data_IF_181459221558
#
_entry.id   IF_181459221558
#
_cell.length_a   1.000
_cell.length_b   1.000
_cell.length_c   1.000
_cell.angle_alpha   90.00
_cell.angle_beta   90.00
_cell.angle_gamma   90.00
#
_symmetry.space_group_name_H-M   'P 1'
#
loop_
_entity.id
_entity.type
_entity.pdbx_description
1 polymer ?
#
# COMPACT_ATOMS: atom_id res chain seq x y z
N UNK A 1 84.61 3.51 6.48
CA UNK A 1 83.34 3.66 7.21
C UNK A 1 82.28 4.04 6.23
N UNK A 2 80.75 3.88 7.09
CA UNK A 2 80.05 3.59 6.36
C UNK A 2 79.14 5.10 6.04
N UNK A 3 78.62 4.87 4.76
CA UNK A 3 77.92 5.56 4.16
C UNK A 3 76.33 5.75 4.76
N UNK A 4 76.13 7.24 5.52
CA UNK A 4 74.73 7.32 6.06
C UNK A 4 73.83 8.45 5.55
N UNK A 5 72.85 7.69 4.39
CA UNK A 5 71.64 8.42 3.97
C UNK A 5 70.67 8.03 4.40
N UNK A 6 70.11 9.05 5.21
CA UNK A 6 68.60 8.83 5.49
C UNK A 6 67.87 9.38 4.54
N UNK A 7 66.93 8.05 4.73
CA UNK A 7 65.48 8.30 3.43
C UNK A 7 64.88 9.33 4.06
N UNK A 8 63.94 9.71 3.19
CA UNK A 8 62.81 10.35 3.19
C UNK A 8 61.38 10.12 3.90
N UNK A 9 60.95 10.64 4.56
CA UNK A 9 59.22 10.28 5.33
C UNK A 9 58.59 10.37 3.76
N UNK A 10 57.92 9.43 3.49
CA UNK A 10 56.83 8.96 2.73
C UNK A 10 55.65 8.94 4.09
N UNK A 11 55.08 10.36 4.09
CA UNK A 11 53.61 9.70 5.33
C UNK A 11 52.73 9.66 4.30
N UNK A 12 52.03 8.17 4.34
CA UNK A 12 50.71 7.87 3.64
C UNK A 12 49.37 8.21 4.40
N UNK A 13 49.27 9.46 3.98
CA UNK A 13 47.57 9.32 4.90
C UNK A 13 46.55 8.44 4.65
N UNK A 14 46.65 7.35 5.25
CA UNK A 14 45.36 6.36 5.67
C UNK A 14 44.02 7.11 5.50
N UNK A 15 43.55 7.81 4.74
CA UNK A 15 42.17 8.84 4.83
C UNK A 15 41.23 6.97 5.14
N UNK A 16 40.64 6.75 6.31
CA UNK A 16 39.88 5.94 6.42
C UNK A 16 38.63 6.47 6.29
N UNK A 17 37.92 5.96 4.69
CA UNK A 17 36.66 5.98 4.68
C UNK A 17 35.57 5.31 5.52
N UNK A 18 35.48 5.67 6.40
CA UNK A 18 34.50 5.19 6.84
C UNK A 18 32.74 5.58 6.34
N UNK A 19 32.76 4.38 5.48
CA UNK A 19 31.53 4.01 4.53
C UNK A 19 30.78 3.71 5.16
N UNK A 20 29.86 4.57 5.99
CA UNK A 20 28.85 3.98 6.92
C UNK A 20 27.89 3.55 6.08
N UNK A 21 28.04 1.65 6.33
CA UNK A 21 26.54 0.77 5.48
C UNK A 21 25.33 1.46 6.08
N UNK A 22 24.53 1.71 5.54
CA UNK A 22 23.16 1.82 5.64
C UNK A 22 22.72 0.64 6.66
N UNK A 23 22.35 0.49 7.91
CA UNK A 23 21.93 -0.77 8.26
C UNK A 23 20.47 -0.91 8.01
N UNK A 24 20.21 -2.37 7.02
CA UNK A 24 19.64 -2.58 6.45
C UNK A 24 18.22 -2.37 7.58
N UNK A 25 17.38 -1.50 7.44
CA UNK A 25 16.57 -1.76 8.50
C UNK A 25 15.22 -2.23 8.09
N UNK A 26 15.01 -4.21 8.87
CA UNK A 26 14.15 -4.43 8.52
C UNK A 26 12.72 -4.34 8.10
N UNK A 27 12.51 -4.67 6.68
CA UNK A 27 10.99 -4.31 6.59
C UNK A 27 9.79 -4.74 7.33
N UNK A 28 8.82 -3.69 7.85
CA UNK A 28 7.41 -4.25 8.41
C UNK A 28 6.65 -5.11 7.68
N UNK A 29 6.04 -5.93 8.55
CA UNK A 29 5.30 -6.70 7.81
C UNK A 29 3.86 -6.18 7.63
N UNK A 30 3.40 -6.83 6.29
CA UNK A 30 1.93 -6.77 5.70
C UNK A 30 0.63 -7.10 5.43
N UNK A 31 -0.40 -6.59 6.06
CA UNK A 31 -1.77 -6.98 6.39
C UNK A 31 -2.57 -7.41 5.24
N UNK A 32 -2.74 -6.02 4.47
CA UNK A 32 -3.57 -5.92 3.41
C UNK A 32 -5.33 -5.67 4.05
N UNK A 33 -5.41 -4.49 4.93
CA UNK A 33 -6.46 -4.33 5.56
C UNK A 33 -6.13 -2.43 5.61
N UNK A 34 -8.03 -2.04 5.15
CA UNK A 34 -8.07 -0.79 5.36
C UNK A 34 -9.00 -0.63 7.05
N UNK A 35 -8.27 0.36 7.53
CA UNK A 35 -8.71 0.71 9.41
C UNK A 35 -8.94 1.94 9.40
N UNK A 36 -10.18 2.49 10.24
CA UNK A 36 -9.95 3.25 10.95
C UNK A 36 -10.65 3.90 12.18
N UNK A 37 -10.18 5.18 13.28
CA UNK A 37 -10.30 5.03 14.36
C UNK A 37 -11.60 4.91 14.20
N UNK A 38 -12.67 4.74 15.98
CA UNK A 38 -13.75 4.73 16.56
C UNK A 38 -14.00 6.05 17.21
N UNK A 39 -14.49 7.05 16.55
CA UNK A 39 -15.05 8.12 17.15
C UNK A 39 -15.82 7.73 18.02
N UNK A 40 -16.24 9.26 19.07
CA UNK A 40 -16.79 9.38 20.48
C UNK A 40 -18.56 8.73 19.89
N UNK A 41 -18.90 9.64 19.38
CA UNK A 41 -20.12 8.80 18.85
C UNK A 41 -20.43 7.46 18.27
N UNK A 42 -19.62 6.85 17.36
CA UNK A 42 -19.69 5.36 17.18
C UNK A 42 -19.29 4.71 18.33
N UNK A 43 -18.51 4.87 19.17
CA UNK A 43 -18.00 4.06 20.78
C UNK A 43 -19.93 4.26 21.52
N UNK A 44 -20.54 5.27 21.49
CA UNK A 44 -21.87 5.08 22.13
C UNK A 44 -23.08 3.97 21.52
N UNK A 45 -22.75 4.35 20.39
CA UNK A 45 -23.57 3.18 19.43
C UNK A 45 -23.44 1.64 19.95
N UNK A 46 -22.44 1.69 20.27
CA UNK A 46 -22.33 -0.15 21.21
C UNK A 46 -22.35 -0.08 22.43
N UNK A 47 -23.25 0.83 23.21
CA UNK A 47 -23.54 0.93 24.66
C UNK A 47 -22.40 0.38 25.34
N UNK A 48 -21.57 0.30 25.16
CA UNK A 48 -19.73 -0.33 26.35
C UNK A 48 -18.95 0.79 25.75
N UNK A 49 -17.86 1.07 26.91
CA UNK A 49 -16.32 1.44 26.77
C UNK A 49 -16.14 0.96 25.97
N UNK A 50 -16.45 1.13 24.37
CA UNK A 50 -15.48 -0.16 23.35
C UNK A 50 -14.15 1.00 23.27
N UNK A 51 -13.03 0.24 22.89
CA UNK A 51 -11.86 0.69 22.13
C UNK A 51 -11.36 -0.12 21.70
N UNK A 52 -11.00 0.70 19.97
CA UNK A 52 -10.41 -0.41 18.96
C UNK A 52 -10.61 0.31 17.85
N UNK A 53 -9.91 -0.29 16.74
CA UNK A 53 -9.44 0.35 15.32
C UNK A 53 -10.94 -0.71 14.75
N UNK A 54 -11.75 0.31 13.65
CA UNK A 54 -12.87 -0.87 12.85
C UNK A 54 -11.96 -1.04 11.79
N UNK A 55 -12.27 -2.41 11.06
CA UNK A 55 -11.91 -2.51 9.64
C UNK A 55 -13.19 -2.22 8.74
N UNK A 56 -12.64 -1.09 7.96
CA UNK A 56 -13.32 -0.81 6.67
C UNK A 56 -13.32 -1.80 5.24
N UNK A 57 -11.92 -1.47 5.44
CA UNK A 57 -12.15 -2.95 4.11
C UNK A 57 -10.77 -4.13 4.18
N UNK A 58 -10.96 -5.01 3.51
CA UNK A 58 -10.07 -5.69 3.70
C UNK A 58 -9.72 -6.72 2.36
N UNK A 59 -8.30 -6.29 1.96
CA UNK A 59 -7.85 -6.46 0.38
C UNK A 59 -8.14 -8.33 0.26
N UNK A 60 -8.60 -8.39 -1.05
CA UNK A 60 -9.14 -10.08 -1.10
C UNK A 60 -7.81 -10.69 -1.41
N UNK A 61 -7.37 -11.73 -0.97
CA UNK A 61 -6.10 -12.83 -1.33
C UNK A 61 -5.28 -12.94 -0.56
N UNK A 62 -5.04 -11.59 0.40
CA UNK A 62 -4.17 -11.12 1.10
C UNK A 62 -4.42 -11.36 2.94
N UNK A 63 -2.91 -11.37 3.54
CA UNK A 63 -2.81 -12.07 5.13
C UNK A 63 -3.86 -11.73 5.75
N UNK A 64 -4.91 -10.43 6.38
CA UNK A 64 -6.23 -10.49 6.23
C UNK A 64 -7.08 -11.15 6.01
N UNK A 65 -7.65 -11.32 5.05
CA UNK A 65 -8.29 -11.81 4.21
C UNK A 65 -8.47 -13.31 4.61
N UNK A 66 -7.14 -14.12 4.23
CA UNK A 66 -7.13 -15.23 4.17
C UNK A 66 -7.12 -15.64 5.34
N UNK A 67 -6.54 -14.86 6.77
CA UNK A 67 -6.97 -15.14 8.20
C UNK A 67 -8.66 -14.67 8.72
N UNK A 68 -9.21 -14.71 7.51
CA UNK A 68 -10.73 -14.22 8.30
C UNK A 68 -11.13 -13.13 8.84
N UNK A 69 -10.71 -12.27 8.31
CA UNK A 69 -10.91 -11.06 8.87
C UNK A 69 -11.86 -10.21 8.01
N UNK A 70 -12.79 -9.56 8.19
CA UNK A 70 -14.17 -9.31 7.92
C UNK A 70 -14.13 -7.43 7.96
N UNK A 71 -14.66 -6.62 6.58
CA UNK A 71 -15.23 -5.47 7.13
C UNK A 71 -16.18 -5.71 8.08
N UNK A 72 -15.72 -4.46 9.13
CA UNK A 72 -17.09 -3.92 10.05
C UNK A 72 -16.57 -4.80 11.36
N UNK A 73 -14.91 -6.01 11.78
CA UNK A 73 -14.88 -6.43 12.67
C UNK A 73 -13.57 -5.03 13.27
N UNK A 74 -14.15 -4.90 14.72
CA UNK A 74 -13.19 -4.16 15.77
C UNK A 74 -12.46 -4.93 16.79
N UNK A 75 -11.10 -4.30 15.70
CA UNK A 75 -9.54 -4.91 16.43
C UNK A 75 -9.81 -4.63 17.40
N UNK A 76 -9.13 -5.25 18.93
CA UNK A 76 -9.35 -4.90 20.22
C UNK A 76 -7.77 -5.23 20.78
N UNK A 77 -7.25 -6.54 20.01
CA UNK A 77 -5.89 -6.71 20.15
C UNK A 77 -5.29 -7.30 18.83
N UNK A 78 -3.99 -6.76 19.19
CA UNK A 78 -2.98 -7.89 17.83
C UNK A 78 -1.89 -7.75 18.80
N UNK A 79 -1.38 -8.69 18.62
CA UNK A 79 0.03 -10.00 19.05
C UNK A 79 -0.57 -10.11 21.04
N UNK A 80 0.62 -9.25 21.32
CA UNK A 80 0.29 -9.14 22.79
C UNK A 80 -0.35 -7.91 23.55
N UNK A 81 -0.05 -6.64 22.46
CA UNK A 81 -0.58 -5.71 22.40
C UNK A 81 -2.77 -5.63 22.34
N UNK A 82 -2.47 -4.50 23.40
CA UNK A 82 -3.96 -4.04 23.35
C UNK A 82 -4.43 -3.00 22.43
N UNK A 83 -5.12 -2.99 21.41
CA UNK A 83 -5.58 -1.72 20.67
C UNK A 83 -6.80 -1.34 20.97
N UNK A 84 -6.05 0.19 21.60
CA UNK A 84 -7.31 1.03 21.70
C UNK A 84 -7.67 1.66 20.56
N UNK A 85 -6.55 2.97 19.78
CA UNK A 85 -6.81 3.89 18.71
C UNK A 85 -5.62 3.05 17.53
N UNK A 86 -5.89 3.98 16.47
CA UNK A 86 -4.76 3.62 15.18
C UNK A 86 -3.43 3.32 15.63
N UNK A 87 -2.86 4.22 16.17
CA UNK A 87 -1.72 4.71 16.56
C UNK A 87 -1.17 2.98 16.89
N UNK A 88 -1.68 2.64 18.05
CA UNK A 88 -1.43 1.47 18.90
C UNK A 88 -1.47 0.50 17.47
N UNK A 89 -2.65 0.25 16.87
CA UNK A 89 -2.54 -0.78 15.80
C UNK A 89 -1.49 -1.07 14.93
N UNK A 90 -0.92 0.63 14.27
CA UNK A 90 0.27 0.51 13.50
C UNK A 90 1.67 0.23 14.13
N UNK A 91 1.51 0.81 15.78
CA UNK A 91 2.81 0.63 16.15
C UNK A 91 3.42 -0.52 16.10
N UNK A 92 2.00 -1.93 16.20
CA UNK A 92 1.78 -3.20 16.81
C UNK A 92 2.38 -4.26 15.42
N UNK A 93 1.56 -3.60 14.60
CA UNK A 93 1.71 -4.23 13.16
C UNK A 93 3.25 -3.99 12.72
N UNK A 94 3.91 -2.86 12.48
CA UNK A 94 5.15 -1.99 12.55
C UNK A 94 6.40 -3.07 12.95
N UNK A 95 6.07 -3.80 14.15
CA UNK A 95 7.19 -4.01 15.20
C UNK A 95 7.06 -5.67 14.67
N UNK A 96 5.95 -6.11 13.52
CA UNK A 96 6.16 -7.45 13.03
C UNK A 96 6.95 -7.91 12.17
N UNK A 97 7.24 -8.83 12.00
CA UNK A 97 8.60 -8.72 10.48
C UNK A 97 7.88 -9.67 9.39
N UNK A 98 7.93 -9.99 8.72
CA UNK A 98 7.30 -10.55 7.12
C UNK A 98 7.32 -11.89 7.48
N UNK A 99 6.38 -13.05 7.27
CA UNK A 99 6.36 -14.17 7.39
C UNK A 99 6.25 -14.42 9.31
N UNK A 100 6.15 -13.87 10.16
CA UNK A 100 5.94 -14.05 11.80
C UNK A 100 4.28 -14.26 11.64
N UNK A 101 4.08 -14.71 12.38
CA UNK A 101 2.93 -15.25 12.88
C UNK A 101 2.26 -14.40 13.97
N UNK A 102 1.13 -13.68 13.83
CA UNK A 102 0.54 -13.36 15.05
C UNK A 102 -1.21 -13.46 15.24
N UNK A 103 -1.17 -13.49 16.25
CA UNK A 103 -2.47 -13.32 16.88
C UNK A 103 -3.21 -12.12 16.96
N UNK A 104 -4.55 -12.16 16.60
CA UNK A 104 -5.61 -10.80 16.97
C UNK A 104 -6.51 -11.28 17.52
N UNK A 105 -7.54 -10.50 18.39
CA UNK A 105 -8.55 -10.68 18.41
C UNK A 105 -9.92 -9.81 18.07
N UNK A 106 -10.57 -9.83 17.66
CA UNK A 106 -11.84 -8.78 16.62
C UNK A 106 -12.71 -8.90 17.58
N UNK A 107 -14.06 -7.96 18.03
CA UNK A 107 -15.11 -7.72 18.35
C UNK A 107 -15.85 -8.11 16.49
N UNK A 108 -16.88 -8.71 16.58
CA UNK A 108 -17.96 -9.28 14.93
C UNK A 108 -18.86 -9.36 15.87
N UNK A 109 -20.19 -8.37 15.38
CA UNK A 109 -21.41 -8.76 16.42
C UNK A 109 -21.63 -9.02 17.80
N UNK A 110 -20.42 -8.20 18.45
CA UNK A 110 -20.50 -7.82 19.62
C UNK A 110 -19.95 -8.99 20.41
N UNK A 111 -19.57 -9.96 19.48
CA UNK A 111 -18.57 -11.35 20.29
C UNK A 111 -17.24 -11.38 19.70
N UNK A 112 -16.33 -11.68 20.78
CA UNK A 112 -14.98 -11.82 20.47
C UNK A 112 -14.71 -13.17 19.76
N UNK A 113 -13.70 -13.13 18.97
CA UNK A 113 -13.20 -13.98 17.95
C UNK A 113 -11.80 -13.56 17.71
N UNK A 114 -11.31 -14.80 18.14
CA UNK A 114 -9.46 -14.87 18.28
C UNK A 114 -9.10 -15.11 16.24
N UNK A 115 -8.44 -14.50 15.68
CA UNK A 115 -7.94 -15.19 14.74
C UNK A 115 -6.30 -15.04 14.63
N UNK A 116 -5.89 -15.75 13.79
CA UNK A 116 -4.35 -15.97 13.57
C UNK A 116 -4.06 -15.55 12.39
N UNK A 117 -2.89 -14.96 11.94
CA UNK A 117 -2.32 -14.69 10.54
C UNK A 117 -0.64 -14.78 10.40
N UNK A 118 -0.53 -15.05 9.49
CA UNK A 118 0.80 -14.42 8.59
C UNK A 118 1.18 -13.42 8.20
N UNK A 119 2.02 -12.28 8.64
CA UNK A 119 2.07 -11.43 7.81
C UNK A 119 2.66 -11.24 6.87
N UNK A 120 2.21 -10.58 5.53
CA UNK A 120 2.67 -10.95 4.67
C UNK A 120 4.04 -9.91 4.09
N UNK A 121 4.95 -10.21 3.30
CA UNK A 121 5.61 -9.05 3.18
C UNK A 121 5.12 -8.39 2.27
N UNK A 122 5.73 -7.20 2.25
CA UNK A 122 5.24 -6.07 1.51
C UNK A 122 5.19 -6.42 0.34
N UNK A 123 4.31 -6.23 -0.62
CA UNK A 123 4.71 -6.47 -2.36
C UNK A 123 6.01 -5.30 -2.63
N UNK A 124 7.21 -5.74 -2.68
CA UNK A 124 8.29 -4.43 -2.90
C UNK A 124 7.71 -3.43 -3.66
N UNK A 125 7.91 -2.38 -3.04
CA UNK A 125 7.22 -1.05 -4.16
C UNK A 125 8.40 -0.39 -4.38
N UNK A 126 10.12 -1.00 -4.12
CA UNK A 126 10.84 -0.14 -4.17
C UNK A 126 12.01 -0.66 -5.16
N UNK A 127 11.73 -2.00 -5.37
CA UNK A 127 12.42 -2.49 -6.75
C UNK A 127 12.23 -1.89 -8.08
N UNK A 128 10.65 -1.42 -7.69
CA UNK A 128 10.45 -0.65 -9.17
C UNK A 128 11.47 1.03 -9.09
N UNK A 129 12.45 0.36 -9.27
CA UNK A 129 13.55 1.61 -9.92
C UNK A 129 13.13 2.58 -10.48
N UNK A 130 12.26 2.77 -11.55
CA UNK A 130 11.93 3.58 -12.54
C UNK A 130 9.70 4.24 -11.87
N UNK A 131 9.96 5.40 -11.69
CA UNK A 131 9.01 5.94 -11.04
C UNK A 131 7.85 5.90 -12.42
N UNK A 132 7.35 5.21 -12.63
CA UNK A 132 6.43 4.61 -14.03
C UNK A 132 5.62 5.57 -14.12
N UNK A 133 5.27 7.11 -14.48
CA UNK A 133 4.42 7.74 -14.74
C UNK A 133 3.41 6.88 -15.99
N UNK A 134 2.60 6.39 -16.78
CA UNK A 134 2.22 6.28 -17.67
C UNK A 134 1.40 7.17 -18.25
N UNK A 135 1.07 7.95 -19.33
CA UNK A 135 0.12 8.87 -19.97
C UNK A 135 -0.34 7.92 -20.99
N UNK A 136 -1.99 7.72 -21.29
CA UNK A 136 -2.53 7.34 -22.17
C UNK A 136 -3.20 8.27 -22.88
N UNK A 137 -2.72 8.76 -23.56
CA UNK A 137 -3.11 10.01 -24.48
C UNK A 137 -4.62 10.26 -25.18
N UNK A 138 -4.37 8.36 -26.21
CA UNK A 138 -5.70 8.51 -26.28
C UNK A 138 -7.09 8.30 -25.96
N UNK A 139 -6.68 7.98 -24.48
CA UNK A 139 -7.91 7.41 -23.49
C UNK A 139 -8.27 8.80 -22.53
N UNK A 140 -7.00 9.91 -22.19
CA UNK A 140 -7.02 11.08 -21.86
C UNK A 140 -6.57 10.72 -20.46
N UNK A 141 -6.11 10.37 -19.70
CA UNK A 141 -5.23 10.31 -18.37
C UNK A 141 -4.25 9.79 -18.22
N UNK A 142 -3.13 10.34 -16.97
CA UNK A 142 -2.02 9.72 -16.35
C UNK A 142 -1.90 9.17 -15.01
N UNK A 143 -1.72 7.77 -14.97
CA UNK A 143 -1.19 6.60 -14.08
C UNK A 143 0.22 7.29 -13.39
N UNK A 144 0.23 6.91 -11.59
CA UNK A 144 1.41 6.50 -11.75
C UNK A 144 0.84 5.38 -10.55
N UNK A 145 2.45 4.05 -10.26
CA UNK A 145 2.39 3.36 -9.35
C UNK A 145 2.48 4.13 -7.86
N UNK A 146 1.69 3.61 -6.68
CA UNK A 146 1.73 4.27 -5.58
C UNK A 146 3.35 4.14 -4.72
N UNK A 147 3.84 5.22 -4.75
CA UNK A 147 5.32 5.44 -4.01
C UNK A 147 4.89 5.87 -2.92
N UNK A 148 6.24 6.70 -2.01
CA UNK A 148 5.93 7.67 -0.73
C UNK A 148 5.94 9.01 -1.00
N UNK A 149 6.18 9.60 -2.00
CA UNK A 149 6.19 10.76 -2.57
C UNK A 149 4.31 11.22 -3.47
N UNK A 150 3.96 10.16 -3.87
CA UNK A 150 2.68 9.94 -4.60
C UNK A 150 1.50 9.90 -3.74
N UNK A 151 1.68 9.17 -2.55
CA UNK A 151 1.31 8.57 -1.75
C UNK A 151 0.79 10.18 -1.02
N UNK A 152 1.88 10.65 -0.60
CA UNK A 152 1.95 12.05 0.49
C UNK A 152 1.03 13.06 -0.92
N UNK A 153 1.12 13.01 -1.26
CA UNK A 153 0.91 13.97 -2.54
C UNK A 153 -0.84 14.25 -2.90
N UNK A 154 -1.28 12.94 -2.97
CA UNK A 154 -2.75 12.18 -2.96
C UNK A 154 -3.49 12.03 -2.12
N UNK A 155 -2.92 12.39 -0.71
CA UNK A 155 -3.19 11.93 0.74
C UNK A 155 -3.76 10.77 1.24
N UNK A 156 -3.22 9.50 0.17
CA UNK A 156 -3.81 7.91 -0.05
C UNK A 156 -3.69 7.36 1.04
N UNK A 157 -4.18 6.77 1.36
CA UNK A 157 -4.31 5.92 3.11
C UNK A 157 -3.63 4.92 3.11
N UNK A 158 -2.59 4.61 3.96
CA UNK A 158 -1.82 3.64 4.37
C UNK A 158 -2.05 2.53 4.02
N UNK A 159 -1.44 1.88 3.44
CA UNK A 159 -1.61 0.72 3.03
C UNK A 159 -2.50 0.53 1.34
N UNK A 160 -2.90 1.42 0.75
CA UNK A 160 -3.65 2.01 -0.54
C UNK A 160 -2.54 1.03 -1.38
N UNK A 161 -3.25 0.23 -2.57
CA UNK A 161 -2.71 -0.30 -3.20
C UNK A 161 -3.03 0.23 -4.66
N UNK A 162 -2.15 -0.37 -5.89
CA UNK A 162 -3.44 0.23 -7.34
C UNK A 162 -2.44 0.78 -7.85
N UNK A 163 -2.85 1.74 -9.11
CA UNK A 163 -2.32 2.54 -9.76
C UNK A 163 -3.32 4.68 -9.53
N UNK A 164 -2.41 5.00 -8.95
CA UNK A 164 -3.33 6.68 -8.63
C UNK A 164 -3.35 7.01 -9.94
N UNK A 165 -4.38 8.03 -10.43
CA UNK A 165 -4.86 8.83 -11.42
C UNK A 165 -3.93 10.11 -11.55
N UNK A 166 -3.27 10.59 -11.90
CA UNK A 166 -2.28 11.36 -11.33
C UNK A 166 -2.93 12.96 -12.33
N UNK A 167 -3.67 12.71 -13.67
CA UNK A 167 -4.14 13.35 -13.99
C UNK A 167 -5.46 12.79 -15.31
N UNK A 168 -6.19 13.57 -15.59
CA UNK A 168 -7.22 13.73 -16.42
C UNK A 168 -7.89 14.85 -17.38
N UNK A 169 -7.45 14.66 -18.54
CA UNK A 169 -7.64 15.58 -19.77
C UNK A 169 -8.91 16.06 -19.19
N UNK A 170 -9.68 17.19 -19.47
CA UNK A 170 -11.11 17.41 -19.19
C UNK A 170 -11.61 17.40 -20.47
N UNK A 171 -11.29 17.15 -21.92
CA UNK A 171 -12.14 16.76 -22.84
C UNK A 171 -11.86 15.37 -23.31
N UNK A 172 -11.12 14.45 -22.30
CA UNK A 172 -11.45 12.82 -22.39
C UNK A 172 -12.71 12.06 -22.21
N UNK A 173 -13.01 11.33 -22.99
CA UNK A 173 -14.00 9.88 -22.21
C UNK A 173 -14.33 9.62 -21.23
N UNK A 174 -12.94 9.72 -19.91
CA UNK A 174 -13.20 9.25 -19.16
C UNK A 174 -13.32 10.30 -17.95
N UNK A 175 -13.37 11.75 -17.72
CA UNK A 175 -14.21 12.82 -17.28
C UNK A 175 -15.06 12.68 -16.46
N UNK A 176 -16.03 12.13 -16.77
CA UNK A 176 -17.34 11.77 -16.07
C UNK A 176 -17.09 10.62 -14.79
N UNK A 177 -15.81 9.45 -14.90
CA UNK A 177 -15.74 8.37 -14.58
C UNK A 177 -14.41 8.09 -13.66
N UNK A 178 -13.68 9.15 -13.97
CA UNK A 178 -12.19 9.26 -13.38
C UNK A 178 -12.17 10.51 -13.04
N UNK A 179 -11.11 10.56 -11.63
CA UNK A 179 -10.23 12.11 -11.31
C UNK A 179 -9.20 11.54 -10.91
N UNK A 180 -8.11 12.74 -11.19
CA UNK A 180 -6.88 12.69 -10.15
C UNK A 180 -7.19 12.52 -8.69
N UNK A 181 -6.21 11.64 -8.26
CA UNK A 181 -6.05 10.68 -6.64
C UNK A 181 -7.11 9.73 -6.47
N UNK A 182 -7.91 9.38 -7.58
CA UNK A 182 -8.64 8.14 -8.08
C UNK A 182 -7.41 6.86 -7.78
N UNK A 183 -7.80 5.62 -7.53
CA UNK A 183 -6.47 4.60 -7.36
C UNK A 183 -7.77 3.80 -8.22
N UNK A 184 -7.26 3.39 -9.35
CA UNK A 184 -7.44 1.91 -10.12
C UNK A 184 -6.64 0.89 -9.21
N UNK A 185 -7.59 -0.23 -9.04
CA UNK A 185 -7.65 -1.31 -7.94
C UNK A 185 -7.13 -2.66 -9.14
N UNK A 186 -8.04 -2.42 -9.88
CA UNK A 186 -8.27 -3.68 -10.78
C UNK A 186 -8.10 -3.60 -12.13
N UNK A 187 -7.92 -4.27 -13.33
CA UNK A 187 -8.22 -4.07 -14.45
C UNK A 187 -8.56 -5.84 -14.70
N UNK A 188 -9.66 -5.96 -15.97
CA UNK A 188 -10.59 -7.03 -15.64
C UNK A 188 -10.52 -7.74 -15.23
N UNK A 189 -11.09 -7.47 -13.42
CA UNK A 189 -10.69 -8.42 -12.30
C UNK A 189 -10.00 -9.32 -11.87
N UNK A 190 -8.66 -8.25 -12.75
CA UNK A 190 -6.89 -8.64 -11.68
C UNK A 190 -6.31 -7.34 -11.36
N UNK A 191 -6.25 -7.82 -9.94
CA UNK A 191 -5.17 -6.63 -9.20
C UNK A 191 -4.18 -6.29 -10.02
N UNK A 192 -4.49 -4.48 -10.29
CA UNK A 192 -3.21 -4.10 -10.95
C UNK A 192 -2.26 -3.09 -9.90
N UNK A 193 -0.69 -2.94 -9.95
CA UNK A 193 -0.43 -2.23 -9.17
C UNK A 193 1.10 -1.65 -9.93
N UNK A 194 1.37 -1.71 -11.19
CA UNK A 194 2.06 -1.47 -12.29
C UNK A 194 1.59 -0.87 -13.36
N UNK A 195 1.86 0.20 -13.96
CA UNK A 195 1.09 1.23 -14.75
C UNK A 195 1.41 -0.23 -16.43
N UNK A 196 2.59 -1.20 -16.46
CA UNK A 196 2.67 -2.12 -17.39
C UNK A 196 1.65 -3.13 -17.34
N UNK A 197 0.62 -3.46 -16.29
CA UNK A 197 0.09 -4.12 -16.01
C UNK A 197 -1.33 -3.63 -16.37
N UNK A 198 -1.69 -1.97 -16.48
CA UNK A 198 -2.94 -2.01 -16.83
C UNK A 198 -2.88 -1.68 -18.61
N UNK A 199 -1.25 -1.34 -19.21
CA UNK A 199 -1.43 -1.52 -20.47
C UNK A 199 -1.42 -2.63 -21.22
N UNK A 200 -0.87 -3.77 -20.32
CA UNK A 200 -1.04 -5.08 -21.09
C UNK A 200 -3.00 -5.57 -21.25
N UNK A 201 -3.67 -5.00 -19.74
CA UNK A 201 -5.26 -4.94 -20.23
C UNK A 201 -6.00 -4.36 -21.30
N UNK A 202 -5.25 -3.16 -21.57
CA UNK A 202 -5.88 -2.43 -22.29
C UNK A 202 -5.44 -2.94 -23.64
N UNK A 203 -4.27 -3.56 -24.01
CA UNK A 203 -3.61 -3.70 -25.25
C UNK A 203 -4.13 -5.17 -25.61
N UNK A 204 -4.74 -6.28 -24.91
CA UNK A 204 -5.25 -7.50 -24.80
C UNK A 204 -7.28 -6.88 -25.10
N UNK A 205 -7.35 -6.23 -24.50
CA UNK A 205 -8.77 -5.64 -25.08
C UNK A 205 -8.85 -5.41 -26.43
N UNK A 206 -7.96 -4.27 -26.73
CA UNK A 206 -7.85 -3.69 -28.21
C UNK A 206 -7.93 -5.35 -29.31
N UNK A 207 -6.58 -6.06 -28.81
CA UNK A 207 -6.23 -7.28 -30.08
C UNK A 207 -7.87 -8.14 -29.94
N UNK A 208 -8.88 -8.14 -28.56
CA UNK A 208 -9.78 -8.88 -28.53
C UNK A 208 -10.93 -8.16 -29.08
N UNK A 209 -10.87 -7.05 -29.80
CA UNK A 209 -11.76 -5.88 -30.30
C UNK A 209 -12.97 -5.94 -28.87
N UNK A 210 -12.60 -5.54 -28.29
CA UNK A 210 -13.46 -4.95 -27.11
C UNK A 210 -13.33 -3.17 -26.97
N UNK A 211 -14.41 -2.73 -27.12
CA UNK A 211 -14.52 -1.24 -26.73
C UNK A 211 -13.85 -0.82 -25.35
N UNK A 212 -14.22 -1.49 -24.72
CA UNK A 212 -13.72 -1.10 -22.96
C UNK A 212 -12.87 -2.45 -22.61
N UNK A 213 -12.14 -1.92 -21.51
CA UNK A 213 -11.69 -2.38 -20.11
C UNK A 213 -12.61 -2.08 -19.15
N UNK A 214 -13.00 -3.05 -18.34
CA UNK A 214 -13.48 -3.05 -16.98
C UNK A 214 -12.47 -2.67 -15.47
N UNK A 215 -12.33 -1.57 -15.33
CA UNK A 215 -11.78 -1.44 -13.80
C UNK A 215 -12.30 -1.21 -12.69
N UNK A 216 -12.03 -1.18 -11.65
CA UNK A 216 -12.61 -1.15 -10.10
C UNK A 216 -11.38 0.00 -9.88
N UNK A 217 -12.20 1.42 -9.25
CA UNK A 217 -11.90 2.37 -8.67
C UNK A 217 -12.15 2.33 -7.57
N UNK A 218 -11.00 2.81 -6.74
CA UNK A 218 -11.33 3.31 -5.50
C UNK A 218 -11.03 4.83 -5.31
N UNK A 219 -12.41 5.59 -4.93
CA UNK A 219 -12.20 7.04 -4.83
C UNK A 219 -12.44 7.24 -3.31
N UNK A 220 -12.90 8.86 -3.32
CA UNK A 220 -13.81 9.47 -1.74
C UNK A 220 -14.76 8.72 -2.11
N UNK A 221 -15.50 8.29 -2.80
CA UNK A 221 -17.00 7.60 -2.93
C UNK A 221 -16.63 6.18 -2.37
N UNK A 222 -16.17 5.59 -2.52
CA UNK A 222 -15.56 4.53 -2.04
C UNK A 222 -15.37 4.15 -3.56
N UNK A 223 -15.43 2.27 -3.47
CA UNK A 223 -15.10 1.13 -4.73
C UNK A 223 -16.27 1.04 -5.27
N UNK A 224 -15.78 1.51 -7.00
CA UNK A 224 -16.88 1.31 -7.78
C UNK A 224 -16.10 0.57 -9.36
N UNK A 225 -16.93 0.03 -10.37
CA UNK A 225 -16.50 -0.62 -11.06
C UNK A 225 -16.72 0.82 -12.35
N UNK A 226 -15.64 0.66 -13.42
CA UNK A 226 -15.71 1.41 -14.36
C UNK A 226 -15.62 1.10 -15.40
N UNK A 227 -15.79 1.53 -17.02
CA UNK A 227 -15.67 1.07 -18.16
C UNK A 227 -15.00 2.16 -18.61
N UNK A 228 -13.48 1.65 -18.75
CA UNK A 228 -12.23 2.56 -19.14
C UNK A 228 -12.12 2.17 -21.08
N UNK A 229 -12.70 3.27 -21.61
CA UNK A 229 -12.58 2.98 -23.04
C UNK A 229 -10.90 2.97 -23.66
N UNK A 230 -10.61 2.16 -24.86
CA UNK A 230 -9.89 1.51 -24.95
C UNK A 230 -9.49 2.09 -26.70
N UNK A 231 -10.18 2.77 -27.27
CA UNK A 231 -10.04 3.33 -28.28
C UNK A 231 -8.66 3.65 -29.19
#
# INVERSE_FOLDING_TARGET
MISVIRLGSFLVLLSAMFVQLPLARAEPGFVGMEVQGIGPRARAAFGKKITGVLVKDVAVGEAAALAGLRRGDLIVKFDRNNIRILEDLIAAVVKGKPGKKVSMVVLRNGKRISLSMRLGKRPEPWKVQKVGFKSYPLIGFTVSAINAKVREQFGLPWGSVGLVVTFVDKESKVVNGLAPGDVIVQANLKDIWTPAQLTRQIEKARKSKLPNVLVLIRSARGLRFSALPVN
#
